data_IF_602570244351
#
_entry.id   IF_602570244351
#
_cell.length_a   1.000
_cell.length_b   1.000
_cell.length_c   1.000
_cell.angle_alpha   90.00
_cell.angle_beta   90.00
_cell.angle_gamma   90.00
#
_symmetry.space_group_name_H-M   'P 1'
#
loop_
_entity.id
_entity.type
_entity.pdbx_description
1 polymer ?
#
# COMPACT_ATOMS: atom_id res chain seq x y z
N UNK A 1 -4.24 21.52 8.07
CA UNK A 1 -2.91 20.51 8.36
C UNK A 1 -3.79 20.24 9.89
N UNK A 2 -4.03 18.79 10.19
CA UNK A 2 -4.92 18.33 11.51
C UNK A 2 -3.97 18.54 12.78
N UNK A 3 -3.78 18.91 13.91
CA UNK A 3 -3.04 18.57 15.00
C UNK A 3 -3.30 17.27 15.28
N UNK A 4 -2.42 16.60 16.11
CA UNK A 4 -2.02 15.33 16.73
C UNK A 4 -1.50 15.45 17.65
N UNK A 5 -2.28 15.21 19.10
CA UNK A 5 -1.31 15.02 20.41
C UNK A 5 -1.31 13.60 20.84
N UNK A 6 0.35 13.30 20.98
CA UNK A 6 1.03 12.00 21.61
C UNK A 6 1.68 12.39 22.59
N UNK A 7 1.30 11.21 23.63
CA UNK A 7 2.14 11.37 24.60
C UNK A 7 3.57 10.38 24.65
N UNK A 8 4.19 10.48 24.91
CA UNK A 8 5.51 9.48 24.64
C UNK A 8 6.52 10.04 25.91
N UNK A 9 6.67 8.84 26.72
CA UNK A 9 7.66 8.16 27.59
C UNK A 9 9.34 9.19 27.22
N UNK A 10 10.11 9.64 28.22
CA UNK A 10 10.81 10.63 27.94
C UNK A 10 12.24 9.82 27.10
N UNK A 11 12.29 8.62 27.39
CA UNK A 11 13.70 8.12 26.58
C UNK A 11 12.77 8.25 25.06
N UNK A 12 11.75 7.64 24.87
CA UNK A 12 11.84 8.21 22.97
C UNK A 12 11.45 9.17 23.09
N UNK A 13 10.93 10.41 23.36
CA UNK A 13 11.11 12.15 23.62
C UNK A 13 12.74 12.22 23.28
N UNK A 14 13.59 11.76 24.09
CA UNK A 14 15.38 11.75 23.71
C UNK A 14 15.94 11.67 22.53
N UNK A 15 15.47 10.26 22.18
CA UNK A 15 15.42 9.55 21.10
C UNK A 15 15.61 10.48 19.72
N UNK A 16 14.30 10.88 20.00
CA UNK A 16 13.51 11.77 18.67
C UNK A 16 14.24 13.23 18.41
N UNK A 17 14.69 13.88 20.17
CA UNK A 17 15.74 15.07 19.98
C UNK A 17 17.10 14.78 19.56
N UNK A 18 17.27 13.58 19.57
CA UNK A 18 19.39 13.18 19.06
C UNK A 18 18.96 13.35 17.42
N UNK A 19 17.94 13.04 16.95
CA UNK A 19 16.93 12.54 15.40
C UNK A 19 17.03 13.97 14.62
N UNK A 20 16.52 15.00 15.73
CA UNK A 20 16.47 16.13 15.21
C UNK A 20 18.38 17.32 14.64
N UNK A 21 19.00 16.53 16.17
CA UNK A 21 20.15 17.19 16.44
C UNK A 21 21.17 16.55 15.29
N UNK A 22 21.29 15.62 15.08
CA UNK A 22 22.39 14.66 13.76
C UNK A 22 21.25 15.48 12.60
N UNK A 23 20.96 16.57 12.50
CA UNK A 23 20.61 17.58 10.82
C UNK A 23 19.99 17.29 10.05
N UNK A 24 19.06 16.09 10.02
CA UNK A 24 17.72 15.70 9.22
C UNK A 24 16.90 16.23 9.15
N UNK A 25 16.61 16.49 10.20
CA UNK A 25 15.48 17.22 10.54
C UNK A 25 15.01 18.36 11.48
N UNK A 26 14.70 19.28 10.97
CA UNK A 26 13.94 20.99 12.12
C UNK A 26 13.11 20.98 12.97
N UNK A 27 12.13 19.70 13.22
CA UNK A 27 11.39 19.42 13.95
C UNK A 27 10.59 18.13 14.36
N UNK A 28 9.93 17.59 15.25
CA UNK A 28 9.50 17.02 15.75
C UNK A 28 8.18 16.11 14.76
N UNK A 29 7.87 17.00 14.71
CA UNK A 29 6.55 17.00 13.47
C UNK A 29 7.00 16.56 12.15
N UNK A 30 8.35 16.97 11.91
CA UNK A 30 8.93 16.47 10.81
C UNK A 30 9.45 15.04 10.83
N UNK A 31 10.12 15.01 11.63
CA UNK A 31 10.74 13.57 11.97
C UNK A 31 9.60 12.48 12.29
N UNK A 32 8.70 12.76 12.99
CA UNK A 32 7.24 12.04 12.73
C UNK A 32 6.31 11.95 11.55
N UNK A 33 5.91 12.51 10.39
CA UNK A 33 6.02 12.82 9.10
C UNK A 33 6.53 11.86 8.33
N UNK A 34 8.00 12.23 8.66
CA UNK A 34 9.13 11.40 7.62
C UNK A 34 8.80 10.00 8.55
N UNK A 35 8.70 9.11 9.45
CA UNK A 35 8.39 7.69 10.05
C UNK A 35 7.19 7.51 9.22
N UNK A 36 6.03 7.97 9.44
CA UNK A 36 4.88 7.77 8.94
C UNK A 36 5.10 7.87 7.47
N UNK A 37 5.36 8.02 6.62
CA UNK A 37 5.50 7.72 5.30
C UNK A 37 6.26 6.32 5.27
N UNK A 38 7.63 6.36 5.89
CA UNK A 38 8.39 5.22 5.83
C UNK A 38 7.58 3.92 6.24
N UNK A 39 6.42 4.07 7.07
CA UNK A 39 5.95 2.85 7.32
C UNK A 39 4.60 2.70 6.59
N UNK A 40 4.25 3.63 5.82
CA UNK A 40 3.11 3.58 4.93
C UNK A 40 3.44 3.16 3.54
N UNK A 41 4.97 2.99 3.19
CA UNK A 41 5.61 2.35 1.93
C UNK A 41 6.32 0.85 2.56
N UNK A 42 6.57 1.09 3.70
CA UNK A 42 6.30 -1.04 4.10
C UNK A 42 5.59 -1.56 4.04
N UNK A 43 4.35 -0.95 4.61
CA UNK A 43 2.85 -1.80 4.53
C UNK A 43 2.51 -1.52 2.74
N UNK A 44 2.70 -0.92 2.05
CA UNK A 44 2.34 -0.87 0.71
C UNK A 44 2.99 -1.76 -0.23
N UNK A 45 4.52 -2.00 0.36
CA UNK A 45 5.29 -3.23 -0.25
C UNK A 45 5.28 -4.35 0.20
N UNK A 46 4.66 -4.85 1.37
CA UNK A 46 4.00 -5.73 2.12
C UNK A 46 2.55 -6.49 1.15
N UNK A 47 1.36 -5.41 0.89
CA UNK A 47 0.21 -5.92 0.57
C UNK A 47 0.83 -6.11 -1.10
N UNK A 48 1.97 -5.26 -2.23
CA UNK A 48 2.43 -5.74 -3.12
C UNK A 48 2.91 -7.20 -3.16
N UNK A 49 3.86 -7.47 -2.13
CA UNK A 49 4.38 -8.96 -1.91
C UNK A 49 3.55 -9.69 -1.54
N UNK A 50 2.39 -9.31 -1.04
CA UNK A 50 1.58 -10.76 -0.89
C UNK A 50 0.62 -10.56 -1.49
N UNK A 51 0.06 -10.05 -3.17
CA UNK A 51 -0.50 -10.01 -4.46
C UNK A 51 0.39 -10.76 -5.35
N UNK A 52 1.26 -10.58 -5.39
CA UNK A 52 2.66 -10.94 -5.62
C UNK A 52 2.49 -12.45 -5.98
N UNK A 53 2.43 -12.96 -4.39
CA UNK A 53 2.22 -14.34 -4.14
C UNK A 53 0.92 -15.07 -4.26
N UNK A 54 0.40 -13.76 -4.15
CA UNK A 54 -1.41 -14.81 -4.59
C UNK A 54 -1.42 -15.00 -6.05
N UNK A 55 -0.30 -14.19 -7.13
CA UNK A 55 -0.73 -13.95 -8.58
C UNK A 55 0.46 -15.50 -8.90
N UNK A 56 1.67 -15.71 -7.78
CA UNK A 56 2.39 -16.84 -8.65
C UNK A 56 1.72 -18.08 -8.30
N UNK A 57 1.04 -17.84 -6.87
CA UNK A 57 -0.36 -19.56 -6.33
C UNK A 57 -0.97 -19.49 -7.61
N UNK A 58 -1.33 -19.02 -8.18
CA UNK A 58 -2.58 -18.56 -8.88
C UNK A 58 -2.62 -20.00 -9.89
N UNK A 59 -2.20 -20.57 -10.25
CA UNK A 59 -2.09 -21.71 -11.19
C UNK A 59 -0.79 -21.31 -12.07
N UNK A 60 -0.82 -22.22 -13.51
CA UNK A 60 0.07 -22.08 -14.21
C UNK A 60 0.05 -20.93 -14.99
N UNK A 61 0.87 -20.25 -15.52
CA UNK A 61 1.24 -19.16 -16.60
C UNK A 61 0.36 -19.65 -18.05
N UNK A 62 -0.81 -18.81 -18.61
CA UNK A 62 -1.18 -19.35 -19.86
C UNK A 62 -0.50 -17.73 -20.55
N UNK A 63 -0.03 -18.41 -22.11
CA UNK A 63 0.23 -16.87 -22.64
C UNK A 63 -0.93 -16.50 -23.40
N UNK A 64 -0.61 -14.97 -22.96
CA UNK A 64 -1.53 -14.05 -23.09
C UNK A 64 -1.83 -13.57 -24.71
N UNK A 65 -2.37 -14.64 -25.31
CA UNK A 65 -2.30 -13.88 -27.06
C UNK A 65 -4.54 -12.79 -27.26
N UNK A 66 -4.15 -12.24 -28.36
CA UNK A 66 -4.98 -11.41 -28.93
C UNK A 66 -6.52 -12.60 -28.72
N UNK A 67 -6.79 -13.28 -29.10
CA UNK A 67 -7.75 -14.09 -28.79
C UNK A 67 -8.09 -15.02 -27.68
N UNK A 68 -7.34 -14.50 -26.66
CA UNK A 68 -7.97 -15.15 -25.60
C UNK A 68 -8.26 -13.95 -24.55
N UNK A 69 -7.48 -12.73 -24.82
CA UNK A 69 -7.90 -11.82 -24.35
C UNK A 69 -8.94 -10.93 -24.84
N UNK A 70 -9.58 -10.94 -25.82
CA UNK A 70 -10.75 -10.82 -26.62
C UNK A 70 -12.30 -11.80 -26.09
N UNK A 71 -11.99 -13.17 -25.65
CA UNK A 71 -12.52 -14.12 -24.83
C UNK A 71 -12.57 -13.03 -23.67
N UNK A 72 -12.06 -12.99 -22.76
CA UNK A 72 -11.75 -12.36 -21.45
C UNK A 72 -13.00 -11.85 -21.30
N UNK A 73 -12.49 -10.40 -21.92
CA UNK A 73 -13.25 -9.02 -22.53
C UNK A 73 -14.67 -9.80 -22.60
N UNK A 74 -15.42 -10.39 -23.78
CA UNK A 74 -16.68 -10.72 -23.58
C UNK A 74 -17.15 -11.26 -22.61
N UNK A 75 -16.48 -12.15 -22.30
CA UNK A 75 -16.93 -13.01 -20.36
C UNK A 75 -17.47 -12.07 -19.79
N UNK A 76 -16.41 -10.98 -19.28
CA UNK A 76 -16.57 -9.39 -18.38
C UNK A 76 -18.14 -9.02 -18.86
N UNK A 77 -17.77 -8.52 -19.92
CA UNK A 77 -19.32 -8.00 -20.41
C UNK A 77 -20.51 -8.73 -20.14
N UNK A 78 -20.14 -9.84 -20.58
CA UNK A 78 -21.78 -10.82 -20.47
C UNK A 78 -22.10 -10.80 -18.73
N UNK A 79 -20.82 -11.10 -17.87
CA UNK A 79 -20.79 -11.39 -16.53
C UNK A 79 -22.11 -9.81 -16.23
N UNK A 80 -21.17 -9.14 -16.39
CA UNK A 80 -21.89 -7.26 -16.07
C UNK A 80 -23.37 -7.19 -16.48
N UNK A 81 -23.74 -7.90 -17.85
CA UNK A 81 -24.82 -7.46 -18.39
C UNK A 81 -25.88 -8.48 -17.54
N UNK A 82 -25.70 -9.75 -17.31
CA UNK A 82 -26.83 -10.64 -16.18
C UNK A 82 -26.72 -9.83 -14.82
N UNK A 83 -25.58 -9.54 -14.06
CA UNK A 83 -26.31 -8.80 -12.95
C UNK A 83 -26.66 -7.14 -13.11
N UNK A 84 -26.73 -6.93 -14.06
CA UNK A 84 -27.61 -5.86 -14.41
C UNK A 84 -28.75 -6.64 -14.59
N UNK A 85 -29.06 -7.68 -15.11
CA UNK A 85 -31.05 -8.33 -15.23
C UNK A 85 -31.34 -8.70 -14.05
N UNK A 86 -30.35 -9.28 -12.80
CA UNK A 86 -30.32 -10.25 -11.81
C UNK A 86 -30.87 -9.37 -10.67
N UNK A 87 -30.85 -7.95 -10.66
CA UNK A 87 -30.77 -6.88 -9.62
C UNK A 87 -31.68 -5.81 -9.77
#
# INVERSE_FOLDING_TARGET
MTTLNVSLPDAMRDFIQEQIQAGSYSTVSEYLRYLIRQEQKRVAQEKLDAMLLEGLNSGESVEMTDELWDQMRSRLVDKLQQKAKNG
#
